data_IF_227678728382
#
_entry.id   IF_227678728382
#
_cell.length_a   1.000
_cell.length_b   1.000
_cell.length_c   1.000
_cell.angle_alpha   90.00
_cell.angle_beta   90.00
_cell.angle_gamma   90.00
#
_symmetry.space_group_name_H-M   'P 1'
#
loop_
_entity.id
_entity.type
_entity.pdbx_description
1 polymer ?
#
# COMPACT_ATOMS: atom_id res chain seq x y z
N UNK A 1 -36.65 -2.73 4.49
CA UNK A 1 -35.66 -1.29 5.11
C UNK A 1 -34.54 -1.49 5.85
N UNK A 2 -33.38 -2.74 5.19
CA UNK A 2 -32.70 -2.36 6.39
C UNK A 2 -31.25 -2.66 5.21
N UNK A 3 -30.38 -1.68 5.62
CA UNK A 3 -29.25 -1.30 4.00
C UNK A 3 -28.32 -0.26 4.25
N UNK A 4 -28.00 0.80 5.55
CA UNK A 4 -27.52 2.11 5.35
C UNK A 4 -26.30 1.74 6.52
N UNK A 5 -26.71 0.62 7.55
CA UNK A 5 -25.61 0.85 8.74
C UNK A 5 -24.06 0.39 8.46
N UNK A 6 -24.02 -0.36 7.58
CA UNK A 6 -22.12 -1.22 7.44
C UNK A 6 -21.34 -0.60 6.71
N UNK A 7 -22.00 0.32 6.10
CA UNK A 7 -20.84 1.24 5.02
C UNK A 7 -20.12 2.13 5.79
N UNK A 8 -20.72 2.95 6.39
CA UNK A 8 -20.28 3.98 7.19
C UNK A 8 -19.36 3.63 8.24
N UNK A 9 -19.15 2.17 9.03
CA UNK A 9 -18.81 1.79 10.01
C UNK A 9 -17.06 1.25 9.51
N UNK A 10 -16.94 1.57 8.20
CA UNK A 10 -15.79 1.02 6.99
C UNK A 10 -15.21 2.50 7.15
N UNK A 11 -15.63 3.39 6.32
CA UNK A 11 -15.41 4.66 5.67
C UNK A 11 -14.86 5.10 6.97
N UNK A 12 -15.61 5.17 8.01
CA UNK A 12 -15.03 5.95 9.40
C UNK A 12 -13.75 5.49 9.96
N UNK A 13 -13.75 4.15 9.94
CA UNK A 13 -12.32 3.19 10.32
C UNK A 13 -10.95 3.52 9.40
N UNK A 14 -11.60 3.73 8.51
CA UNK A 14 -10.20 4.28 6.56
C UNK A 14 -9.76 5.09 7.63
N UNK A 15 -10.77 6.49 7.66
CA UNK A 15 -10.23 7.80 8.04
C UNK A 15 -9.34 7.61 9.28
N UNK A 16 -9.74 7.07 10.36
CA UNK A 16 -8.66 6.86 11.49
C UNK A 16 -7.30 6.32 11.08
N UNK A 17 -7.41 5.22 10.62
CA UNK A 17 -6.24 4.98 10.29
C UNK A 17 -5.32 5.95 9.20
N UNK A 18 -5.52 6.58 7.99
CA UNK A 18 -4.61 7.53 7.31
C UNK A 18 -4.79 8.70 8.29
N UNK A 19 -5.21 8.78 9.30
CA UNK A 19 -5.31 10.22 10.41
C UNK A 19 -4.05 9.84 11.43
N UNK A 20 -4.22 8.51 11.81
CA UNK A 20 -2.71 8.01 12.53
C UNK A 20 -1.62 7.69 11.64
N UNK A 21 -1.67 7.59 10.55
CA UNK A 21 -0.62 7.83 9.14
C UNK A 21 -0.28 9.11 9.10
N UNK A 22 -0.72 9.77 8.97
CA UNK A 22 -0.46 10.98 8.75
C UNK A 22 0.44 11.70 9.96
N UNK A 23 -0.13 11.44 11.43
CA UNK A 23 -0.06 11.85 11.89
C UNK A 23 1.69 11.54 12.67
N UNK A 24 1.49 10.30 12.19
CA UNK A 24 3.02 9.42 12.36
C UNK A 24 3.98 10.14 11.11
N UNK A 25 3.53 10.11 10.13
CA UNK A 25 4.62 11.02 8.82
C UNK A 25 4.59 12.34 9.42
N UNK A 26 3.60 13.09 9.94
CA UNK A 26 4.19 14.46 10.28
C UNK A 26 4.73 14.36 11.60
N UNK A 27 4.67 13.07 12.78
CA UNK A 27 6.10 13.50 13.90
C UNK A 27 7.53 13.00 13.01
N UNK A 28 7.87 12.16 12.40
CA UNK A 28 8.89 11.85 11.82
C UNK A 28 9.26 12.37 10.62
N UNK A 29 8.67 13.57 10.74
CA UNK A 29 9.39 14.73 9.47
C UNK A 29 8.77 14.00 8.06
N UNK A 30 7.96 13.33 7.60
CA UNK A 30 7.80 12.76 6.63
C UNK A 30 6.84 13.18 5.71
N UNK A 31 6.81 14.78 5.46
CA UNK A 31 6.21 15.98 4.42
C UNK A 31 6.78 15.44 3.05
N UNK A 32 5.57 15.93 2.71
CA UNK A 32 5.38 15.25 0.89
C UNK A 32 6.64 16.63 0.43
N UNK A 33 7.95 16.27 0.17
CA UNK A 33 8.81 17.26 -0.10
C UNK A 33 8.29 17.20 -2.27
N UNK A 34 7.96 18.48 -2.54
CA UNK A 34 8.17 19.47 -3.81
C UNK A 34 8.95 18.78 -5.12
N UNK A 35 8.87 18.73 -6.21
CA UNK A 35 10.07 18.31 -7.16
C UNK A 35 11.14 18.32 -6.46
N UNK A 36 11.99 17.09 -6.41
CA UNK A 36 12.77 17.05 -5.22
C UNK A 36 14.25 17.27 -5.64
N UNK A 37 15.14 17.97 -5.20
CA UNK A 37 16.37 18.37 -5.36
C UNK A 37 17.67 17.10 -5.71
N UNK A 38 17.35 15.85 -5.17
CA UNK A 38 17.32 14.71 -5.26
C UNK A 38 17.59 14.10 -6.80
N UNK A 39 16.67 14.43 -7.44
CA UNK A 39 17.07 14.12 -9.22
C UNK A 39 18.50 15.00 -9.51
N UNK A 40 19.06 15.69 -9.28
CA UNK A 40 19.99 16.27 -9.25
C UNK A 40 21.02 15.45 -8.97
N UNK A 41 20.82 14.62 -7.59
CA UNK A 41 21.69 13.88 -7.21
C UNK A 41 21.65 12.10 -7.43
N UNK A 42 20.87 11.68 -8.02
CA UNK A 42 20.32 10.98 -8.40
C UNK A 42 21.13 10.73 -9.77
N UNK A 43 21.37 11.76 -10.66
CA UNK A 43 21.56 11.59 -11.84
C UNK A 43 22.55 12.61 -11.85
N UNK A 44 23.65 12.39 -10.89
CA UNK A 44 25.34 12.90 -10.87
C UNK A 44 25.74 12.45 -11.75
N UNK A 45 26.21 12.70 -12.90
CA UNK A 45 27.72 12.70 -13.16
C UNK A 45 28.78 12.12 -12.57
N UNK A 46 29.46 11.09 -12.62
CA UNK A 46 31.07 11.02 -11.88
C UNK A 46 32.42 11.90 -11.84
N UNK A 47 31.98 12.65 -13.17
CA UNK A 47 33.27 14.15 -12.93
C UNK A 47 33.26 14.88 -12.14
N UNK A 48 31.60 15.27 -12.22
CA UNK A 48 30.78 16.05 -10.95
C UNK A 48 31.08 15.67 -9.39
N UNK A 49 31.09 14.10 -9.28
CA UNK A 49 30.82 13.88 -8.01
C UNK A 49 32.20 14.04 -7.34
N UNK A 50 33.31 13.66 -8.10
CA UNK A 50 34.65 14.33 -8.24
C UNK A 50 35.34 15.57 -7.26
N UNK A 51 34.28 16.39 -8.11
CA UNK A 51 34.54 17.77 -7.05
C UNK A 51 33.97 18.06 -6.27
N UNK A 52 32.87 17.53 -5.32
CA UNK A 52 32.28 17.82 -4.51
C UNK A 52 33.13 18.32 -3.19
N UNK A 53 32.68 18.89 -2.55
CA UNK A 53 33.53 19.19 -1.16
C UNK A 53 32.53 17.85 -0.46
N UNK A 54 33.30 17.68 0.79
CA UNK A 54 32.75 16.61 1.88
C UNK A 54 31.64 17.01 2.39
N UNK A 55 31.06 18.58 2.92
CA UNK A 55 30.17 18.66 3.31
C UNK A 55 28.74 18.84 2.00
N UNK A 56 28.98 19.33 0.96
CA UNK A 56 28.39 18.53 -0.40
C UNK A 56 27.92 17.06 -0.89
N UNK A 57 28.73 16.10 -0.58
CA UNK A 57 28.62 15.01 -0.61
C UNK A 57 27.56 14.54 0.80
N UNK A 58 27.72 14.77 1.92
CA UNK A 58 27.30 14.76 3.18
C UNK A 58 25.97 15.40 2.92
N UNK A 59 25.62 16.21 2.55
CA UNK A 59 23.90 16.43 1.99
C UNK A 59 23.08 15.51 0.89
N UNK A 60 23.86 15.69 0.25
CA UNK A 60 23.27 14.96 -0.89
C UNK A 60 23.18 13.37 -1.01
N UNK A 61 24.34 13.01 0.43
CA UNK A 61 23.36 11.70 0.98
C UNK A 61 22.70 11.84 2.11
N UNK A 62 22.58 12.75 2.72
CA UNK A 62 20.79 12.80 3.42
C UNK A 62 19.90 13.32 2.99
N UNK A 63 20.32 13.89 1.96
CA UNK A 63 18.67 13.93 0.96
C UNK A 63 18.13 12.72 0.04
N UNK A 64 19.19 11.91 -0.03
CA UNK A 64 19.29 10.73 -0.98
C UNK A 64 18.62 9.53 -0.27
N UNK A 65 19.03 9.48 1.05
CA UNK A 65 18.53 8.56 2.11
C UNK A 65 16.93 8.79 2.69
N UNK A 66 16.64 10.37 2.45
CA UNK A 66 15.49 10.91 2.98
C UNK A 66 14.15 10.34 2.45
N UNK A 67 14.79 10.80 1.15
CA UNK A 67 13.96 9.89 -0.24
C UNK A 67 14.04 8.21 -0.10
N UNK A 68 15.04 8.00 0.14
CA UNK A 68 14.84 6.18 -0.09
C UNK A 68 14.34 5.75 1.16
N UNK A 69 13.64 6.50 2.02
CA UNK A 69 12.98 6.56 3.38
C UNK A 69 11.38 6.87 3.53
N UNK A 70 11.08 7.66 2.62
CA UNK A 70 9.78 8.22 2.36
C UNK A 70 9.54 7.40 1.04
N UNK A 71 10.09 6.58 0.06
CA UNK A 71 9.29 5.57 -1.05
C UNK A 71 9.55 4.40 -0.01
N UNK A 72 10.18 3.96 0.72
CA UNK A 72 10.24 2.83 1.43
C UNK A 72 8.79 2.82 2.60
N UNK A 73 8.52 3.98 2.89
CA UNK A 73 6.94 4.76 3.44
C UNK A 73 6.02 3.66 2.94
N UNK A 74 5.89 4.87 1.91
CA UNK A 74 4.86 4.61 1.05
C UNK A 74 4.43 3.22 0.52
N UNK A 75 5.62 2.15 -0.16
CA UNK A 75 5.65 1.07 -0.29
C UNK A 75 5.37 0.23 0.67
N UNK A 76 5.46 0.50 2.08
CA UNK A 76 5.10 -0.49 3.31
C UNK A 76 3.34 -0.18 3.38
N UNK A 77 2.83 0.45 3.21
CA UNK A 77 1.73 1.39 3.26
C UNK A 77 0.99 0.77 2.24
N UNK A 78 0.84 0.33 1.07
CA UNK A 78 1.01 0.01 -0.09
C UNK A 78 0.58 -1.71 -0.07
N UNK A 79 1.95 -2.32 0.52
CA UNK A 79 2.00 -3.37 1.23
C UNK A 79 0.57 -3.75 2.15
N UNK A 80 0.72 -3.00 3.15
CA UNK A 80 -0.32 -3.22 4.15
C UNK A 80 -1.76 -3.28 3.85
N UNK A 81 -1.75 -2.16 2.70
CA UNK A 81 -3.28 -2.25 2.29
C UNK A 81 -3.83 -3.61 1.21
N UNK A 82 -2.72 -4.02 0.41
CA UNK A 82 -2.86 -5.63 -0.14
C UNK A 82 -3.10 -6.70 0.94
N UNK A 83 -1.99 -6.71 1.96
CA UNK A 83 -2.31 -7.60 3.05
C UNK A 83 -3.79 -7.73 3.30
N UNK A 84 -4.37 -6.30 3.74
CA UNK A 84 -5.47 -6.03 4.67
C UNK A 84 -6.52 -6.70 3.66
N UNK A 85 -6.77 -6.32 2.18
CA UNK A 85 -7.04 -6.71 1.55
C UNK A 85 -7.30 -8.08 1.12
N UNK A 86 -6.54 -9.12 1.01
CA UNK A 86 -6.41 -10.08 1.00
C UNK A 86 -6.77 -10.96 2.07
N UNK A 87 -6.73 -10.43 3.73
CA UNK A 87 -7.01 -10.94 4.86
C UNK A 87 -8.86 -10.74 4.63
N UNK A 88 -9.24 -9.74 4.16
CA UNK A 88 -10.86 -9.54 3.86
C UNK A 88 -11.56 -10.40 3.60
N UNK A 89 -10.68 -10.93 2.25
CA UNK A 89 -11.31 -11.20 0.80
C UNK A 89 -11.17 -12.76 1.43
N UNK A 90 -10.32 -13.42 2.10
CA UNK A 90 -10.37 -14.68 2.58
C UNK A 90 -11.25 -14.77 3.85
N UNK A 91 -11.92 -13.52 4.55
CA UNK A 91 -12.73 -14.34 6.08
C UNK A 91 -14.29 -14.02 4.75
N UNK A 92 -14.28 -13.48 3.51
CA UNK A 92 -15.54 -13.42 2.98
C UNK A 92 -15.92 -14.93 2.29
N UNK A 93 -14.91 -15.30 1.53
CA UNK A 93 -14.95 -16.83 0.52
C UNK A 93 -14.90 -17.45 1.91
N UNK A 94 -14.36 -17.78 2.90
CA UNK A 94 -14.02 -18.37 3.71
C UNK A 94 -15.28 -19.80 4.00
N UNK A 95 -16.60 -19.13 4.60
CA UNK A 95 -18.00 -19.22 3.98
C UNK A 95 -18.78 -19.98 2.76
N UNK A 96 -18.43 -19.38 2.14
CA UNK A 96 -18.74 -19.73 0.83
C UNK A 96 -18.05 -20.64 -0.07
N UNK A 97 -16.84 -21.05 0.44
CA UNK A 97 -15.81 -22.35 -0.37
C UNK A 97 -16.49 -23.35 0.97
N UNK A 98 -16.63 -23.45 2.20
CA UNK A 98 -16.76 -24.11 2.75
C UNK A 98 -18.06 -24.75 2.79
N UNK A 99 -19.64 -24.01 2.07
CA UNK A 99 -20.80 -24.72 2.10
C UNK A 99 -20.89 -24.70 0.53
N UNK A 100 -20.66 -23.91 -0.34
CA UNK A 100 -20.82 -24.49 -1.84
C UNK A 100 -20.07 -24.87 -2.39
N UNK A 101 -18.47 -25.22 -2.24
CA UNK A 101 -17.44 -25.60 -3.04
C UNK A 101 -17.10 -26.87 -3.00
N UNK A 102 -17.35 -27.70 -3.87
CA UNK A 102 -16.30 -28.93 -3.87
C UNK A 102 -15.31 -29.91 -3.81
N UNK A 103 -15.29 -31.18 -2.77
CA UNK A 103 -13.77 -30.86 -2.18
C UNK A 103 -12.47 -31.11 -3.17
N UNK A 104 -13.22 -31.38 -4.69
CA UNK A 104 -12.42 -32.29 -5.58
C UNK A 104 -11.94 -31.00 -6.28
N UNK A 105 -12.65 -29.73 -5.87
CA UNK A 105 -11.82 -28.48 -7.21
C UNK A 105 -10.61 -27.66 -6.23
N UNK A 106 -9.22 -27.97 -7.51
CA UNK A 106 -8.65 -27.33 -7.08
C UNK A 106 -8.55 -25.61 -6.33
N UNK A 107 -7.60 -25.68 -5.66
CA UNK A 107 -8.36 -24.23 -4.09
C UNK A 107 -7.55 -23.11 -4.96
N UNK A 108 -7.35 -22.88 -5.85
CA UNK A 108 -7.00 -21.60 -6.60
C UNK A 108 -8.00 -21.25 -7.39
N UNK A 109 -8.86 -22.32 -8.06
CA UNK A 109 -10.25 -22.10 -8.80
C UNK A 109 -11.19 -22.13 -7.66
N UNK A 110 -11.31 -22.55 -6.42
CA UNK A 110 -11.95 -22.22 -5.21
C UNK A 110 -12.07 -21.10 -4.74
N UNK A 111 -11.31 -20.29 -5.27
CA UNK A 111 -10.75 -18.85 -4.66
C UNK A 111 -11.50 -18.17 -5.71
N UNK A 112 -10.91 -18.24 -6.97
CA UNK A 112 -11.14 -17.81 -8.03
C UNK A 112 -13.32 -17.77 -8.02
N UNK A 113 -13.94 -18.56 -7.83
CA UNK A 113 -14.95 -19.30 -7.72
C UNK A 113 -15.55 -18.19 -6.92
N UNK A 114 -15.46 -18.28 -5.63
CA UNK A 114 -15.81 -17.58 -4.17
C UNK A 114 -15.81 -16.69 -4.60
N UNK A 115 -15.06 -15.68 -4.90
CA UNK A 115 -14.54 -14.33 -5.17
C UNK A 115 -15.65 -13.73 -5.93
N UNK A 116 -16.03 -14.47 -7.07
CA UNK A 116 -16.84 -13.89 -8.03
C UNK A 116 -18.57 -14.36 -7.58
N UNK A 117 -18.60 -14.77 -6.83
CA UNK A 117 -19.98 -14.93 -5.66
C UNK A 117 -20.01 -13.72 -4.59
N UNK A 118 -19.30 -12.97 -4.41
CA UNK A 118 -19.06 -11.72 -3.50
C UNK A 118 -18.82 -10.72 -4.17
N UNK A 119 -19.78 -9.58 -4.67
CA UNK A 119 -19.09 -7.96 -4.63
C UNK A 119 -18.24 -7.43 -4.45
N UNK A 120 -17.87 -7.65 -2.66
CA UNK A 120 -17.31 -7.10 -2.30
C UNK A 120 -15.79 -7.85 -1.78
N UNK A 121 -15.93 -9.12 -2.36
CA UNK A 121 -14.43 -9.81 -2.54
C UNK A 121 -13.83 -9.31 -4.06
N UNK A 122 -15.12 -9.25 -4.95
CA UNK A 122 -14.74 -8.93 -6.51
C UNK A 122 -13.73 -7.80 -6.56
N UNK A 123 -14.19 -6.85 -5.97
CA UNK A 123 -13.79 -5.59 -5.78
C UNK A 123 -12.59 -5.48 -4.87
N UNK A 124 -12.64 -5.95 -3.82
CA UNK A 124 -11.42 -5.88 -3.24
C UNK A 124 -10.00 -6.73 -3.75
N UNK A 125 -10.06 -7.33 -4.96
CA UNK A 125 -9.46 -8.36 -5.22
C UNK A 125 -9.01 -7.03 -6.62
N UNK A 126 -10.12 -6.31 -7.36
CA UNK A 126 -9.65 -5.93 -8.54
C UNK A 126 -8.59 -4.44 -7.50
N UNK A 127 -8.36 -4.33 -6.21
CA UNK A 127 -7.88 -3.08 -5.84
C UNK A 127 -6.55 -3.51 -5.12
N UNK A 128 -6.40 -4.80 -4.55
CA UNK A 128 -5.19 -5.92 -4.67
C UNK A 128 -4.58 -5.87 -5.74
N UNK A 129 -4.95 -6.12 -6.87
CA UNK A 129 -4.30 -6.13 -8.07
C UNK A 129 -3.66 -4.74 -8.70
N UNK A 130 -4.58 -4.09 -8.65
CA UNK A 130 -3.94 -2.19 -9.04
C UNK A 130 -3.30 -1.69 -7.94
N UNK A 131 -3.13 -2.21 -6.91
CA UNK A 131 -1.92 -2.38 -5.52
C UNK A 131 -0.89 -2.86 -5.93
N UNK A 132 -0.91 -4.01 -6.78
CA UNK A 132 0.30 -4.57 -7.06
C UNK A 132 0.96 -4.33 -8.44
N UNK A 133 0.19 -4.06 -9.51
CA UNK A 133 1.04 -3.22 -10.43
C UNK A 133 1.55 -2.21 -10.18
#
# INVERSE_FOLDING_TARGET
MIGMTSYQSLDERWEQVEKALKQFEVAVGLGSLGPTEVNRWINIKPQLLNKLSEQECAEGAYLLVQEATFVQSQINVLQSKIDWCNRKINSIIAPIIKNQITRYMENELKRAYAIKQDDVAERLQQIADEASS
#
